data_IF_191894604502
#
_entry.id   IF_191894604502
#
_cell.length_a   1.000
_cell.length_b   1.000
_cell.length_c   1.000
_cell.angle_alpha   90.00
_cell.angle_beta   90.00
_cell.angle_gamma   90.00
#
_symmetry.space_group_name_H-M   'P 1'
#
loop_
_entity.id
_entity.type
_entity.pdbx_description
1 polymer ?
#
# COMPACT_ATOMS: atom_id res chain seq x y z
N UNK A 1 -20.14 -8.88 -16.14
CA UNK A 1 -18.98 -8.57 -14.78
C UNK A 1 -18.84 -7.56 -14.09
N UNK A 2 -19.41 -6.75 -13.90
CA UNK A 2 -19.51 -5.45 -13.06
C UNK A 2 -20.00 -5.07 -12.15
N UNK A 3 -20.90 -6.51 -11.22
CA UNK A 3 -21.39 -7.01 -10.37
C UNK A 3 -20.16 -7.21 -9.24
N UNK A 4 -18.59 -7.56 -9.22
CA UNK A 4 -17.79 -8.53 -8.26
C UNK A 4 -17.05 -7.16 -8.14
N UNK A 5 -16.70 -6.63 -9.27
CA UNK A 5 -15.76 -5.56 -9.11
C UNK A 5 -15.24 -4.29 -9.69
N UNK A 6 -15.16 -3.31 -9.02
CA UNK A 6 -14.70 -1.36 -9.72
C UNK A 6 -13.95 -2.01 -10.71
N UNK A 7 -14.40 -1.37 -11.80
CA UNK A 7 -13.41 -1.43 -13.40
C UNK A 7 -12.85 0.23 -13.19
N UNK A 8 -13.31 1.05 -12.30
CA UNK A 8 -13.05 2.66 -12.58
C UNK A 8 -11.65 2.75 -11.64
N UNK A 9 -10.56 3.09 -11.48
CA UNK A 9 -9.47 3.65 -10.70
C UNK A 9 -9.93 4.43 -9.47
N UNK A 10 -11.27 5.24 -9.63
CA UNK A 10 -12.23 6.39 -9.43
C UNK A 10 -12.62 5.54 -7.68
N UNK A 11 -13.24 4.39 -8.84
CA UNK A 11 -14.29 3.33 -8.17
C UNK A 11 -13.76 2.50 -7.07
N UNK A 12 -12.40 2.08 -6.88
CA UNK A 12 -11.59 1.36 -5.94
C UNK A 12 -11.33 2.36 -5.32
N UNK A 13 -10.39 3.62 -5.28
CA UNK A 13 -10.03 4.73 -4.67
C UNK A 13 -11.35 4.95 -3.48
N UNK A 14 -12.20 5.49 -4.07
CA UNK A 14 -13.48 5.78 -3.38
C UNK A 14 -13.79 4.61 -2.46
N UNK A 15 -14.15 3.09 -2.68
CA UNK A 15 -14.26 2.01 -2.04
C UNK A 15 -13.00 2.08 -1.24
N UNK A 16 -11.73 2.17 -1.21
CA UNK A 16 -10.59 2.09 -0.44
C UNK A 16 -10.96 2.98 0.77
N UNK A 17 -11.11 4.29 0.66
CA UNK A 17 -11.28 5.53 1.25
C UNK A 17 -12.28 4.94 1.98
N UNK A 18 -13.67 4.15 1.58
CA UNK A 18 -14.49 3.79 2.39
C UNK A 18 -14.32 3.08 3.61
N UNK A 19 -14.07 2.20 2.88
CA UNK A 19 -13.44 0.36 3.84
C UNK A 19 -12.76 1.12 5.23
N UNK A 20 -11.58 2.23 4.92
CA UNK A 20 -10.51 2.51 5.41
C UNK A 20 -10.78 3.39 6.41
N UNK A 21 -11.89 4.00 6.26
CA UNK A 21 -12.60 4.96 7.44
C UNK A 21 -13.78 4.02 7.99
N UNK A 22 -14.22 3.04 7.99
CA UNK A 22 -14.64 2.11 8.28
C UNK A 22 -14.15 1.21 9.88
N UNK A 23 -12.65 0.74 9.22
CA UNK A 23 -11.37 0.34 10.10
C UNK A 23 -10.87 1.64 11.41
N UNK A 24 -11.20 2.93 11.05
CA UNK A 24 -10.48 4.11 11.81
C UNK A 24 -12.07 4.17 12.91
N UNK A 25 -13.02 3.94 12.69
CA UNK A 25 -14.01 3.99 12.91
C UNK A 25 -14.53 2.73 14.10
N UNK A 26 -14.14 1.51 13.88
CA UNK A 26 -14.95 0.16 14.07
C UNK A 26 -13.96 -0.74 14.61
N UNK A 27 -12.44 -0.26 13.73
CA UNK A 27 -11.77 -1.63 13.28
C UNK A 27 -11.18 -1.62 15.06
N UNK A 28 -9.85 -2.76 15.57
CA UNK A 28 -9.23 -2.82 16.45
C UNK A 28 -8.24 -2.65 16.04
N UNK A 29 -7.08 -3.10 15.50
CA UNK A 29 -6.29 -3.38 14.71
C UNK A 29 -5.78 -3.65 12.89
N UNK A 30 -5.21 -2.94 12.36
CA UNK A 30 -5.43 -3.47 11.29
C UNK A 30 -4.06 -2.68 10.34
N UNK A 31 -4.41 -3.16 9.34
CA UNK A 31 -2.81 -2.79 7.63
C UNK A 31 -3.31 -1.72 6.59
N UNK A 32 -3.07 -0.63 6.24
CA UNK A 32 -3.32 -0.46 5.29
C UNK A 32 -2.15 -0.47 3.79
N UNK A 33 -2.34 -1.33 3.33
CA UNK A 33 -1.55 -1.77 1.90
C UNK A 33 -1.51 -0.71 0.84
N UNK A 34 -0.88 0.31 0.46
CA UNK A 34 -0.84 1.19 -0.57
C UNK A 34 0.26 2.31 -0.48
N UNK A 35 0.33 2.63 -1.56
CA UNK A 35 1.61 3.09 -2.23
C UNK A 35 1.11 5.03 -2.29
N UNK A 36 0.12 4.98 -2.51
CA UNK A 36 -0.77 6.09 -2.83
C UNK A 36 -0.98 7.14 -2.11
N UNK A 37 -0.11 8.24 -2.08
CA UNK A 37 0.42 9.61 -0.73
C UNK A 37 -1.48 10.09 -0.17
N UNK A 38 -2.65 10.28 -1.36
CA UNK A 38 -3.72 10.57 -0.65
C UNK A 38 -4.53 10.27 -0.01
N UNK A 39 -4.24 8.65 0.48
CA UNK A 39 -4.86 7.94 1.08
C UNK A 39 -3.88 7.62 2.38
N UNK A 40 -2.62 7.77 2.28
CA UNK A 40 -1.23 8.25 3.32
C UNK A 40 -1.83 9.23 4.02
N UNK A 41 -1.79 10.07 3.58
CA UNK A 41 -1.95 11.62 3.97
C UNK A 41 -3.66 11.30 4.80
N UNK A 42 -4.27 10.74 4.34
CA UNK A 42 -5.96 10.82 4.71
C UNK A 42 -5.95 10.03 6.45
N UNK A 43 -4.95 8.70 6.03
CA UNK A 43 -5.15 7.79 7.07
C UNK A 43 -4.36 8.72 8.14
N UNK A 44 -3.48 8.97 7.69
CA UNK A 44 -2.71 10.36 8.96
C UNK A 44 -3.51 11.36 9.62
N UNK A 45 -4.60 11.91 8.96
CA UNK A 45 -5.69 12.48 9.19
C UNK A 45 -6.61 11.91 10.30
N UNK A 46 -6.96 10.70 9.90
CA UNK A 46 -8.23 10.01 10.64
C UNK A 46 -7.40 9.21 11.85
N UNK A 47 -6.03 9.25 12.02
CA UNK A 47 -5.80 8.51 13.01
C UNK A 47 -5.57 9.45 14.23
N UNK A 48 -5.56 10.76 14.32
CA UNK A 48 -5.66 11.87 14.69
C UNK A 48 -6.94 11.80 15.47
N UNK A 49 -8.13 11.77 15.07
CA UNK A 49 -9.53 11.81 15.27
C UNK A 49 -9.64 10.43 15.88
N UNK A 50 -9.29 8.93 15.44
CA UNK A 50 -9.31 7.78 15.41
C UNK A 50 -8.14 6.99 16.48
N UNK A 51 -7.67 7.13 17.72
CA UNK A 51 -6.90 6.34 17.87
C UNK A 51 -6.64 4.69 17.61
N UNK A 52 -6.27 4.43 16.80
CA UNK A 52 -6.39 2.76 16.59
C UNK A 52 -5.06 2.43 16.49
N UNK A 53 -5.02 1.39 16.76
CA UNK A 53 -3.66 0.47 16.34
C UNK A 53 -3.60 0.16 14.98
N UNK A 54 -2.68 0.60 14.08
CA UNK A 54 -2.54 0.11 12.61
C UNK A 54 -1.20 0.22 12.32
N UNK A 55 -0.57 -0.21 10.88
CA UNK A 55 0.61 -0.02 10.33
C UNK A 55 -0.07 0.25 8.79
N UNK A 56 1.42 1.01 8.06
CA UNK A 56 1.31 1.10 6.63
C UNK A 56 2.23 0.02 6.18
N UNK A 57 1.83 -0.90 4.87
CA UNK A 57 2.04 -1.68 4.11
C UNK A 57 2.64 -1.26 3.06
N UNK A 58 3.95 -1.51 2.42
CA UNK A 58 4.76 -1.24 0.96
C UNK A 58 5.56 -2.49 0.69
N UNK A 59 5.42 -2.47 -0.92
CA UNK A 59 6.32 -3.36 -1.16
C UNK A 59 7.86 -2.97 -0.78
N UNK A 60 8.57 -3.71 -0.60
CA UNK A 60 9.97 -3.17 -0.63
C UNK A 60 11.05 -2.23 -1.69
N UNK A 61 11.28 -1.29 -1.51
CA UNK A 61 12.20 -0.70 -2.28
C UNK A 61 11.17 0.56 -3.23
N UNK A 62 10.09 0.49 -2.51
CA UNK A 62 9.01 1.88 -2.97
C UNK A 62 8.71 2.47 -2.32
N UNK A 63 9.21 4.18 -2.79
CA UNK A 63 8.48 5.31 -1.48
C UNK A 63 9.05 5.15 -0.23
N UNK A 64 10.49 4.93 -0.41
CA UNK A 64 11.38 4.46 0.93
C UNK A 64 11.23 6.62 1.73
N UNK A 65 11.29 7.56 0.51
CA UNK A 65 11.25 8.77 1.23
C UNK A 65 9.76 8.59 1.96
N UNK A 66 8.84 8.10 1.66
CA UNK A 66 7.67 8.54 2.65
C UNK A 66 7.59 7.48 3.62
N UNK A 67 8.01 6.46 3.90
CA UNK A 67 8.66 5.56 4.94
C UNK A 67 9.16 5.60 5.91
N UNK A 68 10.37 6.64 5.34
CA UNK A 68 11.43 7.08 6.26
C UNK A 68 10.80 8.57 6.97
N UNK A 69 9.73 9.07 6.04
CA UNK A 69 8.82 9.94 6.72
C UNK A 69 7.85 9.88 7.65
N UNK A 70 6.99 8.66 7.40
CA UNK A 70 6.35 8.49 8.49
C UNK A 70 7.26 7.32 9.60
N UNK A 71 7.91 6.65 9.46
CA UNK A 71 8.60 6.33 10.70
C UNK A 71 8.96 7.29 11.82
N UNK A 72 9.77 8.61 11.25
CA UNK A 72 9.66 9.85 12.00
C UNK A 72 8.82 10.25 12.78
N UNK A 73 7.52 9.98 12.07
CA UNK A 73 5.96 10.52 12.77
C UNK A 73 5.68 9.59 13.70
N UNK A 74 6.56 8.36 14.05
CA UNK A 74 5.90 7.03 14.89
C UNK A 74 4.65 6.13 13.99
N UNK A 75 4.91 6.05 13.27
CA UNK A 75 3.79 5.35 12.46
C UNK A 75 4.63 3.96 12.54
N UNK A 76 4.02 2.57 12.88
CA UNK A 76 4.46 1.49 12.21
C UNK A 76 4.31 1.38 10.36
N UNK A 77 5.72 0.80 10.00
CA UNK A 77 5.57 0.84 8.64
C UNK A 77 6.32 -0.45 8.31
N UNK A 78 5.82 -1.67 7.67
CA UNK A 78 5.84 -2.95 7.08
C UNK A 78 6.32 -3.21 5.55
N UNK A 79 7.01 -3.74 5.35
CA UNK A 79 7.18 -3.92 3.81
C UNK A 79 7.15 -6.02 3.62
N UNK A 80 6.42 -5.67 2.33
CA UNK A 80 5.96 -7.22 1.66
C UNK A 80 7.45 -7.20 1.22
N UNK A 81 8.13 -8.28 1.65
CA UNK A 81 9.73 -8.88 0.91
C UNK A 81 9.50 -10.51 0.48
N UNK A 82 9.24 -10.45 -1.09
CA UNK A 82 8.94 -11.73 -1.86
C UNK A 82 9.83 -12.39 -1.57
N UNK A 83 10.50 -13.76 -1.78
CA UNK A 83 11.56 -14.22 -1.35
C UNK A 83 11.87 -15.82 -2.38
N UNK A 84 12.93 -16.60 -2.45
CA UNK A 84 13.04 -17.90 -2.88
C UNK A 84 13.42 -17.54 -4.82
N UNK A 85 13.65 -18.65 -4.79
CA UNK A 85 14.45 -18.70 -6.70
C UNK A 85 13.30 -18.40 -7.74
N UNK A 86 12.42 -18.30 -7.55
CA UNK A 86 11.31 -17.73 -8.38
C UNK A 86 11.02 -16.83 -8.37
N UNK A 87 11.19 -15.92 -7.43
CA UNK A 87 10.22 -14.84 -6.50
C UNK A 87 10.19 -13.83 -7.96
N UNK A 88 10.70 -13.33 -8.66
CA UNK A 88 11.01 -12.54 -9.71
C UNK A 88 9.73 -12.88 -11.20
N UNK A 89 9.63 -14.74 -11.01
CA UNK A 89 8.37 -14.84 -12.36
C UNK A 89 7.43 -14.47 -11.78
N UNK A 90 7.03 -14.90 -9.61
CA UNK A 90 5.80 -14.80 -9.44
C UNK A 90 5.49 -13.50 -9.33
N UNK A 91 6.27 -12.12 -9.09
CA UNK A 91 5.95 -10.84 -9.33
C UNK A 91 5.46 -10.21 -10.51
N UNK A 92 6.12 -10.89 -11.99
CA UNK A 92 6.19 -10.38 -12.81
C UNK A 92 4.71 -11.03 -13.37
N UNK A 93 4.36 -12.19 -13.06
CA UNK A 93 2.82 -12.61 -13.52
C UNK A 93 1.99 -11.83 -13.02
N UNK A 94 1.89 -11.54 -11.45
CA UNK A 94 1.02 -10.94 -10.54
C UNK A 94 0.53 -9.58 -11.01
N UNK A 95 1.84 -8.88 -11.96
CA UNK A 95 1.72 -7.74 -12.50
C UNK A 95 1.06 -7.23 -13.75
N UNK A 96 1.77 -8.63 -14.26
CA UNK A 96 1.06 -8.23 -15.81
C UNK A 96 -0.45 -8.87 -16.02
N UNK A 97 -1.05 -9.50 -14.74
CA UNK A 97 -2.89 -9.14 -14.67
C UNK A 97 -3.10 -7.83 -14.05
N UNK A 98 -2.73 -6.92 -13.51
CA UNK A 98 -2.95 -5.50 -13.79
C UNK A 98 -1.99 -4.82 -14.69
N UNK A 99 -2.07 -4.62 -15.54
CA UNK A 99 -0.65 -3.40 -16.29
C UNK A 99 -0.59 -2.16 -15.77
N UNK A 100 -1.41 -1.41 -15.10
CA UNK A 100 -1.02 -0.20 -13.91
C UNK A 100 -0.31 -0.72 -13.12
N UNK A 101 0.05 -1.84 -12.45
CA UNK A 101 0.82 -1.79 -11.47
C UNK A 101 2.11 -2.28 -11.86
N UNK A 102 2.97 -2.01 -13.13
CA UNK A 102 3.76 -2.36 -13.65
C UNK A 102 4.72 -1.53 -13.00
N UNK A 103 4.72 -0.16 -13.61
CA UNK A 103 5.30 0.73 -13.09
C UNK A 103 5.68 0.78 -11.07
N UNK A 104 4.87 0.38 -10.32
CA UNK A 104 5.30 -0.27 -8.61
C UNK A 104 6.31 -1.03 -8.87
N UNK A 105 6.46 -1.88 -9.93
CA UNK A 105 7.82 -2.40 -9.31
C UNK A 105 9.15 -2.23 -10.38
N UNK A 106 8.99 -1.49 -11.46
CA UNK A 106 10.05 -1.10 -11.77
C UNK A 106 10.92 -0.19 -10.99
N UNK A 107 10.40 0.48 -9.99
CA UNK A 107 11.13 1.45 -9.07
C UNK A 107 11.40 0.38 -7.66
N UNK A 108 11.16 -0.45 -7.74
CA UNK A 108 11.49 -1.26 -6.82
C UNK A 108 12.88 -2.25 -7.11
N UNK A 109 12.95 -2.61 -8.96
CA UNK A 109 13.77 -3.08 -8.77
C UNK A 109 15.27 -2.05 -9.54
N UNK A 110 15.35 -0.92 -9.46
CA UNK A 110 16.29 -0.45 -9.11
C UNK A 110 16.63 0.58 -8.39
N UNK A 111 16.33 0.28 -7.35
CA UNK A 111 16.67 0.62 -5.99
C UNK A 111 17.41 -0.44 -5.21
N UNK A 112 16.81 -1.91 -5.58
CA UNK A 112 17.59 -3.01 -5.40
C UNK A 112 18.98 -3.37 -5.50
N UNK A 113 19.53 -2.54 -6.42
CA UNK A 113 20.54 -3.06 -7.09
C UNK A 113 21.75 -1.71 -6.52
N UNK A 114 21.10 -0.81 -5.27
CA UNK A 114 21.87 -0.17 -4.94
C UNK A 114 22.35 -0.50 -3.17
N UNK A 115 22.47 -2.13 -2.97
CA UNK A 115 22.83 -2.28 -1.64
C UNK A 115 24.35 -3.22 -1.98
#
# INVERSE_FOLDING_TARGET
NTRIAFKSRKGVDDNYLKLMKMLFKNGNEFALATHDEKIIHKAKTLSKKYPRKFEFQFLKGIREEIKSELIKQKFVVSDYIPYGTRWLAYSVRRIKERKRNILLLGSSLIQSQRV
#
